data_IF_528737461051
#
_entry.id   IF_528737461051
#
_cell.length_a   1.000
_cell.length_b   1.000
_cell.length_c   1.000
_cell.angle_alpha   90.00
_cell.angle_beta   90.00
_cell.angle_gamma   90.00
#
_symmetry.space_group_name_H-M   'P 1'
#
loop_
_entity.id
_entity.type
_entity.pdbx_description
1 polymer ?
#
# COMPACT_ATOMS: atom_id res chain seq x y z
N UNK A 1 16.86 25.69 0.54
CA UNK A 1 16.41 24.50 0.06
C UNK A 1 14.66 24.59 0.36
N UNK A 2 14.36 23.78 -0.89
CA UNK A 2 13.27 23.24 -0.31
C UNK A 2 13.39 21.88 0.15
N UNK A 3 12.07 22.27 1.32
CA UNK A 3 12.01 20.95 1.78
C UNK A 3 11.38 20.15 1.43
N UNK A 4 10.18 20.28 0.35
CA UNK A 4 9.69 19.17 -0.52
C UNK A 4 10.37 18.35 -1.15
N UNK A 5 11.95 18.99 -1.88
CA UNK A 5 12.47 18.23 -2.23
C UNK A 5 13.20 17.32 -2.42
N UNK A 6 12.96 16.80 -0.83
CA UNK A 6 13.77 15.70 -0.36
C UNK A 6 12.76 14.39 0.00
N UNK A 7 11.48 15.12 0.58
CA UNK A 7 10.56 13.84 1.43
C UNK A 7 9.81 13.33 0.28
N UNK A 8 9.25 14.14 -0.91
CA UNK A 8 8.44 14.00 -1.38
C UNK A 8 8.27 14.33 -2.83
N UNK A 9 9.58 14.38 -3.16
CA UNK A 9 9.64 14.94 -4.65
C UNK A 9 10.06 13.84 -5.46
N UNK A 10 9.01 12.63 -5.20
CA UNK A 10 8.71 11.95 -6.58
C UNK A 10 7.67 12.24 -7.39
N UNK A 11 7.51 11.70 -8.61
CA UNK A 11 6.42 12.27 -9.55
C UNK A 11 5.34 10.96 -9.19
N UNK A 12 4.18 12.24 -8.54
CA UNK A 12 2.86 11.38 -8.41
C UNK A 12 2.06 10.83 -9.26
N UNK A 13 2.66 11.86 -11.02
CA UNK A 13 1.79 11.00 -11.77
C UNK A 13 2.83 10.43 -12.65
N UNK A 14 3.05 9.49 -11.98
CA UNK A 14 3.53 7.82 -12.80
C UNK A 14 3.32 6.60 -13.07
N UNK A 15 3.29 5.97 -13.87
CA UNK A 15 3.09 4.61 -14.27
C UNK A 15 3.18 3.59 -13.29
N UNK A 16 1.45 3.00 -12.95
CA UNK A 16 1.91 1.64 -11.99
C UNK A 16 1.53 0.62 -12.84
N UNK A 17 1.25 -0.50 -12.55
CA UNK A 17 1.43 -1.74 -12.78
C UNK A 17 -0.24 -1.74 -13.29
N UNK A 18 -0.63 -2.69 -14.35
CA UNK A 18 -2.05 -3.12 -14.28
C UNK A 18 -2.10 -4.77 -13.57
N UNK A 19 -1.55 -5.01 -12.43
CA UNK A 19 -1.47 -5.80 -11.82
C UNK A 19 -0.46 -6.56 -11.04
N UNK A 20 -0.91 -6.84 -9.49
CA UNK A 20 -0.20 -7.11 -8.72
C UNK A 20 0.43 -8.69 -8.90
N UNK A 21 1.30 -8.96 -8.49
CA UNK A 21 1.38 -10.43 -8.52
C UNK A 21 2.62 -10.87 -7.13
N UNK A 22 2.00 -12.32 -6.52
CA UNK A 22 2.38 -12.74 -5.30
C UNK A 22 2.13 -13.64 -4.72
N UNK A 23 1.67 -13.68 -3.44
CA UNK A 23 1.83 -14.81 -2.71
C UNK A 23 1.07 -14.51 -1.17
N UNK A 24 -0.26 -15.04 -1.13
CA UNK A 24 -0.70 -15.09 0.15
C UNK A 24 -0.46 -15.80 0.98
N UNK A 25 -0.32 -15.37 2.95
CA UNK A 25 0.27 -15.40 3.17
C UNK A 25 0.19 -17.13 3.71
N UNK A 26 -0.52 -18.04 3.13
CA UNK A 26 -0.58 -19.61 3.03
C UNK A 26 0.18 -19.74 2.25
N UNK A 27 1.15 -19.21 0.91
CA UNK A 27 1.83 -19.88 0.20
C UNK A 27 0.85 -19.59 -1.78
N UNK A 28 -0.32 -19.54 -1.35
CA UNK A 28 -0.99 -19.51 -2.74
C UNK A 28 -1.21 -18.51 -4.08
N UNK A 29 -0.63 -18.80 -4.88
CA UNK A 29 0.03 -17.72 -5.42
C UNK A 29 -1.44 -17.23 -6.40
N UNK A 30 -1.29 -15.76 -6.57
CA UNK A 30 -2.37 -14.81 -7.21
C UNK A 30 -2.32 -13.72 -7.86
N UNK A 31 -3.04 -13.31 -8.40
CA UNK A 31 -2.57 -12.19 -9.57
C UNK A 31 -3.63 -10.97 -8.85
N UNK A 32 -3.81 -10.01 -8.55
CA UNK A 32 -5.03 -8.97 -8.48
C UNK A 32 -4.65 -7.91 -9.44
N UNK A 33 -5.41 -7.80 -10.11
CA UNK A 33 -6.06 -6.99 -11.64
C UNK A 33 -6.22 -5.80 -10.93
N UNK A 34 -5.55 -4.75 -11.42
CA UNK A 34 -6.19 -3.19 -10.96
C UNK A 34 -7.04 -2.76 -12.07
N UNK A 35 -8.53 -2.63 -11.53
CA UNK A 35 -9.50 -2.75 -12.12
C UNK A 35 -10.07 -1.88 -11.57
N UNK A 36 -9.71 -1.21 -10.15
CA UNK A 36 -10.57 -0.69 -9.67
C UNK A 36 -9.59 0.65 -8.65
N UNK A 37 -10.19 1.69 -8.08
CA UNK A 37 -9.10 2.39 -7.36
C UNK A 37 -8.31 1.76 -6.45
N UNK A 38 -7.05 1.27 -6.37
CA UNK A 38 -6.36 0.71 -5.72
C UNK A 38 -5.06 1.40 -4.70
N UNK A 39 -5.35 1.29 -3.30
CA UNK A 39 -4.30 1.58 -2.42
C UNK A 39 -3.46 0.42 -2.51
N UNK A 40 -2.68 0.79 -2.73
CA UNK A 40 -1.30 -0.79 -2.25
C UNK A 40 -0.68 0.03 -0.95
N UNK A 41 -0.52 -0.73 0.30
CA UNK A 41 0.06 -0.58 1.64
C UNK A 41 0.99 -1.52 1.83
N UNK A 42 2.31 -0.71 1.61
CA UNK A 42 3.28 -1.61 1.64
C UNK A 42 3.64 -1.87 2.87
N UNK A 43 4.08 -2.70 3.66
CA UNK A 43 4.53 -2.79 5.49
C UNK A 43 5.04 -3.94 5.60
N UNK A 44 6.23 -3.29 7.03
CA UNK A 44 7.21 -4.06 7.26
C UNK A 44 6.72 -4.93 8.29
N UNK A 45 7.70 -5.81 8.92
CA UNK A 45 7.76 -5.88 10.23
C UNK A 45 8.00 -5.20 11.69
N UNK A 46 7.82 -5.20 12.88
CA UNK A 46 8.13 -4.34 13.87
C UNK A 46 7.73 -3.02 14.18
N UNK A 47 6.45 -2.81 13.08
CA UNK A 47 5.64 -1.62 12.52
C UNK A 47 4.53 -1.66 13.49
N UNK A 48 3.58 -0.29 14.21
CA UNK A 48 2.28 -0.23 14.80
C UNK A 48 1.45 0.20 13.62
N UNK A 49 1.71 0.95 12.68
CA UNK A 49 0.75 1.52 11.76
C UNK A 49 0.59 0.02 10.98
N UNK A 50 1.23 -0.61 10.62
CA UNK A 50 1.19 -1.89 9.83
C UNK A 50 0.42 -2.63 10.58
N UNK A 51 1.16 -2.90 11.77
CA UNK A 51 0.03 -3.64 12.69
C UNK A 51 -1.68 -3.43 12.43
N UNK A 52 -1.84 -2.27 12.35
CA UNK A 52 -2.65 -1.49 12.55
C UNK A 52 -3.77 -1.84 11.24
N UNK A 53 -2.97 -1.54 9.90
CA UNK A 53 -3.34 -1.92 9.07
C UNK A 53 -3.96 -3.44 8.56
N UNK A 54 -2.98 -4.58 9.17
CA UNK A 54 -2.91 -5.84 9.32
C UNK A 54 -4.43 -6.13 9.99
N UNK A 55 -4.67 -5.61 11.03
CA UNK A 55 -5.71 -5.78 11.93
C UNK A 55 -6.82 -5.06 12.03
N UNK A 56 -7.22 -4.42 11.60
CA UNK A 56 -8.29 -3.50 11.26
C UNK A 56 -9.22 -3.47 10.45
N UNK A 57 -10.76 -3.06 10.58
CA UNK A 57 -11.45 -3.15 9.67
C UNK A 57 -11.30 -2.22 8.49
N UNK A 58 -10.79 -1.08 8.80
CA UNK A 58 -10.43 -0.28 6.96
C UNK A 58 -11.50 0.17 6.70
N UNK A 59 -12.68 0.80 7.26
CA UNK A 59 -13.97 1.14 7.13
C UNK A 59 -13.46 2.49 6.44
N UNK A 60 -12.65 3.28 6.95
CA UNK A 60 -12.35 4.73 6.84
C UNK A 60 -11.56 4.40 5.22
N UNK A 61 -11.49 3.36 4.59
CA UNK A 61 -10.53 3.37 3.74
C UNK A 61 -11.65 2.87 2.42
N UNK A 62 -12.86 2.54 2.57
CA UNK A 62 -13.85 2.01 1.95
C UNK A 62 -14.10 2.26 0.43
N UNK A 63 -13.44 3.73 0.48
CA UNK A 63 -13.63 4.30 -1.09
C UNK A 63 -12.74 3.89 -2.24
N UNK A 64 -11.88 3.25 -1.81
CA UNK A 64 -11.06 2.28 -2.82
C UNK A 64 -10.50 0.44 -2.03
N UNK A 65 -10.03 -0.11 -3.11
CA UNK A 65 -9.58 -1.46 -3.00
C UNK A 65 -8.75 -1.30 -2.24
N UNK A 66 -8.16 -2.25 -0.96
CA UNK A 66 -6.71 -1.70 -0.28
C UNK A 66 -6.14 -3.10 -0.33
N UNK A 67 -4.63 -3.19 -0.93
CA UNK A 67 -3.92 -4.24 -0.92
C UNK A 67 -2.46 -4.12 -0.01
N UNK A 68 -2.40 -5.09 0.97
CA UNK A 68 -1.55 -5.16 1.69
C UNK A 68 -0.63 -5.94 1.11
N UNK A 69 0.49 -5.24 1.57
CA UNK A 69 1.85 -6.32 0.56
C UNK A 69 2.77 -5.92 1.66
N UNK A 70 3.61 -7.19 1.87
CA UNK A 70 4.91 -7.24 2.53
C UNK A 70 6.32 -8.10 1.33
N UNK A 71 7.28 -7.35 1.71
CA UNK A 71 8.37 -8.05 0.68
C UNK A 71 8.63 -9.52 1.49
N UNK A 72 8.42 -9.79 2.64
CA UNK A 72 9.15 -10.80 3.27
C UNK A 72 7.72 -11.35 4.03
N UNK A 73 7.65 -13.32 4.24
CA UNK A 73 7.06 -14.09 4.79
C UNK A 73 6.63 -13.41 6.31
N UNK A 74 5.90 -13.81 6.72
CA UNK A 74 5.57 -13.44 8.75
C UNK A 74 6.15 -14.48 9.21
N UNK A 75 7.67 -14.19 9.33
CA UNK A 75 8.04 -15.06 10.38
C UNK A 75 8.03 -15.47 11.52
N UNK A 76 8.11 -14.14 12.30
CA UNK A 76 7.61 -13.74 13.49
C UNK A 76 6.25 -14.13 14.28
N UNK A 77 5.43 -14.34 13.26
CA UNK A 77 3.87 -14.27 13.35
C UNK A 77 3.60 -13.08 13.62
N UNK A 78 3.76 -11.88 13.56
CA UNK A 78 3.09 -10.61 13.59
C UNK A 78 1.54 -10.25 13.18
N UNK A 79 1.12 -11.24 12.35
CA UNK A 79 0.09 -10.97 11.23
C UNK A 79 -0.90 -11.82 11.29
N UNK A 80 -0.13 -13.38 12.48
CA UNK A 80 -1.35 -13.82 12.62
C UNK A 80 -2.78 -13.47 13.16
N UNK A 81 -3.30 -14.33 12.80
CA UNK A 81 -5.73 -13.52 13.10
C UNK A 81 -5.49 -12.29 12.71
N UNK A 82 -4.39 -12.14 11.24
CA UNK A 82 -5.11 -11.11 10.99
C UNK A 82 -6.34 -10.96 10.10
N UNK A 83 -6.83 -9.15 10.15
CA UNK A 83 -8.54 -9.36 9.61
C UNK A 83 -7.70 -9.40 8.14
N UNK A 84 -6.79 -8.84 7.48
CA UNK A 84 -6.86 -8.37 6.19
C UNK A 84 -5.77 -9.06 5.61
N UNK A 85 -5.98 -9.56 4.51
CA UNK A 85 -5.10 -10.28 3.71
C UNK A 85 -3.88 -9.50 3.46
N UNK A 86 -2.77 -10.10 3.43
CA UNK A 86 -1.29 -9.92 3.13
C UNK A 86 -0.51 -10.56 1.81
N UNK A 87 -0.69 -9.69 1.08
CA UNK A 87 0.26 -10.37 -0.22
C UNK A 87 1.97 -10.23 0.01
N UNK A 88 2.37 -11.33 -0.33
CA UNK A 88 3.63 -11.73 -0.19
C UNK A 88 4.45 -11.43 -1.10
N UNK A 89 5.16 -10.23 -1.63
CA UNK A 89 5.50 -9.89 -2.96
C UNK A 89 6.61 -8.57 -3.13
N UNK A 90 8.18 -9.55 -2.74
CA UNK A 90 9.09 -8.14 -3.31
C UNK A 90 9.21 -7.61 -4.33
N UNK A 91 8.43 -8.22 -5.49
CA UNK A 91 8.58 -7.49 -6.76
C UNK A 91 8.01 -6.30 -6.73
N UNK A 92 6.38 -6.59 -6.01
CA UNK A 92 5.27 -5.44 -6.06
C UNK A 92 6.06 -3.91 -5.76
N UNK A 93 7.61 -3.83 -4.70
CA UNK A 93 8.40 -2.87 -4.28
C UNK A 93 9.28 -2.31 -5.53
N UNK A 94 9.65 -3.49 -6.23
CA UNK A 94 9.66 -2.88 -7.47
C UNK A 94 9.28 -2.42 -8.28
N UNK A 95 8.37 -2.68 -8.57
CA UNK A 95 7.32 -2.06 -9.98
C UNK A 95 6.76 -0.76 -9.41
N UNK A 96 6.78 -0.18 -7.70
CA UNK A 96 6.11 0.37 -7.50
C UNK A 96 7.08 1.59 -6.90
N UNK A 97 7.99 1.35 -7.18
CA UNK A 97 9.11 1.59 -6.58
C UNK A 97 9.09 2.40 -5.14
N UNK A 98 8.60 1.24 -4.71
CA UNK A 98 9.05 1.38 -2.82
C UNK A 98 10.28 1.35 -1.86
N UNK A 99 10.70 2.25 -1.69
CA UNK A 99 12.08 1.70 -1.38
C UNK A 99 12.16 1.88 0.12
N UNK A 100 11.16 2.42 1.36
CA UNK A 100 11.24 2.42 2.34
C UNK A 100 10.15 2.01 2.68
N UNK A 101 9.66 1.07 2.99
CA UNK A 101 8.61 0.64 4.09
C UNK A 101 8.43 1.38 5.51
N UNK A 102 7.69 1.84 6.22
CA UNK A 102 5.75 1.28 5.27
C UNK A 102 5.45 2.76 4.56
N UNK A 103 4.58 2.29 3.81
CA UNK A 103 5.00 3.38 1.91
C UNK A 103 3.79 2.71 1.42
N UNK A 104 2.57 4.02 0.91
CA UNK A 104 1.48 3.64 0.14
C UNK A 104 1.21 4.04 -1.32
N UNK A 105 1.04 3.90 -1.81
CA UNK A 105 0.54 4.31 -2.71
C UNK A 105 -0.53 4.49 -3.59
N UNK A 106 -1.56 5.13 -4.03
CA UNK A 106 -2.44 5.16 -4.03
C UNK A 106 -2.57 5.40 -6.06
N UNK A 107 -3.62 4.10 -6.43
CA UNK A 107 -3.56 3.80 -8.06
C UNK A 107 -4.66 4.65 -8.75
N UNK A 108 -4.98 5.06 -10.19
CA UNK A 108 -5.96 5.27 -10.79
C UNK A 108 -6.34 4.26 -11.79
N UNK A 109 -7.61 3.53 -11.49
CA UNK A 109 -7.19 2.23 -11.72
C UNK A 109 -7.88 2.42 -13.79
N UNK A 110 -8.31 3.63 -14.04
CA UNK A 110 -8.64 3.77 -15.63
C UNK A 110 -7.97 4.29 -16.29
N UNK A 111 -6.47 5.28 -15.88
CA UNK A 111 -4.95 6.04 -16.45
C UNK A 111 -4.14 4.71 -16.01
N UNK A 112 -3.89 3.98 -14.84
CA UNK A 112 -3.29 2.91 -14.22
C UNK A 112 -1.69 4.28 -14.02
N UNK A 113 -2.36 4.82 -13.09
CA UNK A 113 -0.55 5.90 -12.40
C UNK A 113 -0.94 6.19 -11.19
N UNK A 114 -0.12 6.38 -10.54
CA UNK A 114 0.31 6.80 -9.03
C UNK A 114 -0.33 8.13 -9.10
N UNK A 115 -1.39 8.47 -8.27
CA UNK A 115 -2.29 9.95 -7.79
C UNK A 115 -1.59 10.10 -6.62
N UNK A 116 -1.39 9.25 -5.53
CA UNK A 116 -0.80 9.45 -4.45
C UNK A 116 -0.07 8.92 -4.02
N UNK A 117 1.17 9.11 -2.92
CA UNK A 117 1.66 8.17 -2.23
C UNK A 117 2.44 8.95 -1.01
N UNK A 118 2.93 8.40 -0.01
CA UNK A 118 3.16 8.54 1.27
C UNK A 118 3.54 7.42 2.38
N UNK A 119 4.66 7.95 3.51
CA UNK A 119 5.09 7.33 4.47
C UNK A 119 3.46 6.78 4.69
N UNK A 120 3.49 5.85 5.85
CA UNK A 120 2.15 4.73 6.44
C UNK A 120 2.59 5.27 7.78
N UNK A 121 1.36 5.94 8.58
CA UNK A 121 1.66 5.77 10.40
C UNK A 121 0.22 5.24 10.99
N UNK A 122 -0.41 4.80 10.14
CA UNK A 122 -1.54 4.06 10.45
C UNK A 122 -2.62 4.60 9.61
N UNK A 123 -3.82 3.66 9.67
CA UNK A 123 -5.16 3.80 8.46
C UNK A 123 -5.71 5.59 8.61
N UNK A 124 -5.39 5.77 9.89
CA UNK A 124 -6.69 7.41 9.51
C UNK A 124 -5.58 8.23 9.12
N UNK A 125 -4.51 8.16 9.72
CA UNK A 125 -3.52 8.95 8.51
C UNK A 125 -3.81 9.32 7.00
N UNK A 126 -3.70 7.79 6.61
CA UNK A 126 -3.91 7.44 5.10
C UNK A 126 -5.08 7.91 4.62
N UNK A 127 -6.34 7.95 5.52
CA UNK A 127 -7.61 7.69 4.94
C UNK A 127 -7.88 9.53 5.09
N UNK A 128 -6.95 9.91 5.81
CA UNK A 128 -7.20 11.40 6.27
C UNK A 128 -6.54 12.28 4.97
N UNK A 129 -5.36 11.83 4.17
CA UNK A 129 -4.12 11.95 2.88
C UNK A 129 -5.19 12.11 1.84
N UNK A 130 -5.66 10.76 1.44
CA UNK A 130 -6.71 10.68 0.37
C UNK A 130 -8.10 11.36 0.34
N UNK A 131 -8.72 11.68 1.32
CA UNK A 131 -9.78 12.25 1.54
C UNK A 131 -9.52 13.96 1.23
N UNK A 132 -8.27 14.37 1.61
CA UNK A 132 -7.79 15.98 1.06
C UNK A 132 -6.98 15.95 0.15
N UNK A 133 -6.63 14.97 -0.68
CA UNK A 133 -6.78 14.73 -1.93
C UNK A 133 -7.61 14.80 -3.38
N UNK A 134 -8.57 14.10 -2.59
CA UNK A 134 -10.05 14.01 -3.95
C UNK A 134 -10.78 15.14 -3.54
N UNK A 135 -10.75 16.39 -2.65
CA UNK A 135 -11.03 17.40 -2.38
C UNK A 135 -10.62 18.52 -2.72
N UNK A 136 -9.33 18.38 -3.58
CA UNK A 136 -8.57 19.54 -4.12
C UNK A 136 -9.31 19.63 -5.69
#
# INVERSE_FOLDING_TARGET
MDINAFSFDRPRDREAPTSLRGYWLSGEAVTIEIDAPTLVVVIKPHCDGCREFVHSSLDELAGQRVVIVSATKDLGGEWDGARQRVLVSPEVLDVLDVKSPPFYVLIDSQTHRVVLEGVVFGPSQVAQEIARYRTR
#
